data_IF_734013839323
#
_entry.id   IF_734013839323
#
_cell.length_a   1.000
_cell.length_b   1.000
_cell.length_c   1.000
_cell.angle_alpha   90.00
_cell.angle_beta   90.00
_cell.angle_gamma   90.00
#
_symmetry.space_group_name_H-M   'P 1'
#
loop_
_entity.id
_entity.type
_entity.pdbx_description
1 polymer ?
#
# COMPACT_ATOMS: atom_id res chain seq x y z
N UNK A 1 12.38 8.87 23.44
CA UNK A 1 11.19 7.39 24.44
C UNK A 1 11.31 6.59 23.36
N UNK A 2 12.03 5.39 23.67
CA UNK A 2 11.82 4.35 23.03
C UNK A 2 10.57 3.60 22.90
N UNK A 3 9.84 3.88 21.73
CA UNK A 3 8.40 3.67 21.69
C UNK A 3 8.16 2.39 21.98
N UNK A 4 7.70 1.64 23.32
CA UNK A 4 7.28 0.75 24.06
C UNK A 4 6.40 -0.69 22.67
N UNK A 5 7.46 -1.71 21.93
CA UNK A 5 6.83 -1.87 20.98
C UNK A 5 5.66 -2.93 21.50
N UNK A 6 4.46 -3.34 21.21
CA UNK A 6 3.60 -3.36 21.46
C UNK A 6 3.67 -5.04 21.48
N UNK A 7 3.70 -5.95 22.40
CA UNK A 7 3.50 -7.60 21.50
C UNK A 7 3.36 -7.81 20.45
N UNK A 8 3.66 -8.71 19.37
CA UNK A 8 3.22 -9.09 18.25
C UNK A 8 2.31 -9.56 18.55
N UNK A 9 1.05 -8.86 17.36
CA UNK A 9 -0.09 -10.09 17.17
C UNK A 9 -0.21 -11.40 17.07
N UNK A 10 -1.25 -12.20 16.94
CA UNK A 10 -1.06 -13.99 17.64
C UNK A 10 -0.59 -14.24 15.63
N UNK A 11 0.04 -15.11 15.37
CA UNK A 11 0.36 -15.46 14.14
C UNK A 11 -0.73 -15.79 13.08
N UNK A 12 -1.82 -16.19 13.58
CA UNK A 12 -3.37 -16.35 13.45
C UNK A 12 -3.68 -15.12 13.00
N UNK A 13 -3.93 -14.31 13.94
CA UNK A 13 -4.41 -13.06 13.85
C UNK A 13 -4.17 -12.37 12.15
N UNK A 14 -2.67 -12.44 12.40
CA UNK A 14 -1.63 -11.99 11.30
C UNK A 14 -1.66 -12.19 10.18
N UNK A 15 -1.78 -13.82 9.86
CA UNK A 15 -2.09 -14.54 8.61
C UNK A 15 -3.72 -13.82 7.96
N UNK A 16 -4.58 -13.68 8.95
CA UNK A 16 -5.69 -13.51 8.78
C UNK A 16 -6.08 -11.92 8.10
N UNK A 17 -5.55 -11.49 9.41
CA UNK A 17 -5.21 -9.84 8.49
C UNK A 17 -4.86 -9.70 7.19
N UNK A 18 -3.73 -10.40 7.01
CA UNK A 18 -2.79 -10.38 5.34
C UNK A 18 -3.78 -11.34 4.53
N UNK A 19 -3.96 -11.97 4.82
CA UNK A 19 -4.83 -12.82 3.61
C UNK A 19 -6.20 -11.56 3.45
N UNK A 20 -6.94 -11.19 4.23
CA UNK A 20 -8.19 -10.29 4.25
C UNK A 20 -7.83 -8.92 3.05
N UNK A 21 -6.94 -8.51 3.57
CA UNK A 21 -5.86 -7.29 2.59
C UNK A 21 -5.29 -7.56 1.23
N UNK A 22 -5.06 -8.82 1.22
CA UNK A 22 -4.72 -9.66 0.17
C UNK A 22 -5.94 -9.22 -1.21
N UNK A 23 -7.26 -10.31 -0.51
CA UNK A 23 -8.45 -10.50 -1.30
C UNK A 23 -9.19 -8.90 -1.10
N UNK A 24 -9.19 -8.29 -0.30
CA UNK A 24 -9.35 -6.48 -0.64
C UNK A 24 -8.51 -5.56 -1.57
N UNK A 25 -7.43 -5.70 -1.70
CA UNK A 25 -6.55 -5.16 -2.85
C UNK A 25 -6.78 -5.73 -4.12
N UNK A 26 -6.22 -7.26 -3.95
CA UNK A 26 -5.99 -7.80 -4.87
C UNK A 26 -7.47 -8.42 -5.84
N UNK A 27 -8.46 -8.61 -5.27
CA UNK A 27 -9.20 -8.93 -5.59
C UNK A 27 -11.06 -8.28 -5.65
N UNK A 28 -10.95 -7.46 -4.89
CA UNK A 28 -12.40 -6.59 -4.47
C UNK A 28 -12.35 -5.68 -5.08
N UNK A 29 -11.12 -4.77 -5.01
CA UNK A 29 -10.93 -3.11 -5.87
C UNK A 29 -11.11 -3.44 -7.12
N UNK A 30 -11.99 -3.19 -7.93
CA UNK A 30 -12.10 -3.15 -9.36
C UNK A 30 -10.91 -3.40 -10.24
N UNK A 31 -10.88 -1.37 -9.78
CA UNK A 31 -9.68 -1.04 -10.22
C UNK A 31 -7.66 -1.63 -10.32
N UNK A 32 -8.00 -1.94 -8.66
CA UNK A 32 -6.57 -2.84 -8.75
C UNK A 32 -6.77 -4.31 -9.52
N UNK A 33 -7.11 -4.39 -9.63
CA UNK A 33 -7.90 -5.80 -10.80
C UNK A 33 -7.52 -5.70 -12.18
N UNK A 34 -8.19 -4.63 -12.61
CA UNK A 34 -7.29 -3.90 -14.04
C UNK A 34 -6.03 -3.81 -13.80
N UNK A 35 -6.04 -2.91 -12.82
CA UNK A 35 -4.18 -2.55 -13.23
C UNK A 35 -3.12 -4.13 -12.51
N UNK A 36 -3.61 -5.12 -12.16
CA UNK A 36 -2.88 -6.25 -12.09
C UNK A 36 -2.15 -5.93 -10.69
N UNK A 37 -2.48 -5.06 -9.93
CA UNK A 37 -2.48 -5.07 -8.91
C UNK A 37 -1.57 -6.75 -7.51
N UNK A 38 -0.58 -6.46 -7.42
CA UNK A 38 -0.18 -7.28 -6.51
C UNK A 38 0.72 -7.37 -5.45
N UNK A 39 0.75 -8.05 -4.41
CA UNK A 39 1.68 -7.08 -2.61
C UNK A 39 2.46 -8.30 -2.44
N UNK A 40 3.54 -7.95 -2.49
CA UNK A 40 4.86 -8.37 -2.50
C UNK A 40 5.46 -8.36 -1.04
N UNK A 41 5.21 -7.45 -0.29
CA UNK A 41 5.59 -7.37 1.06
C UNK A 41 4.23 -6.47 2.25
N UNK A 42 3.86 -7.13 2.91
CA UNK A 42 3.14 -6.76 4.04
C UNK A 42 4.43 -5.91 5.47
N UNK A 43 5.62 -5.58 5.12
CA UNK A 43 6.33 -4.94 6.56
C UNK A 43 5.63 -3.80 6.56
N UNK A 44 5.44 -3.26 7.61
CA UNK A 44 5.26 -1.91 8.01
C UNK A 44 6.06 -1.07 7.34
N UNK A 45 7.20 -0.89 7.79
CA UNK A 45 8.62 -0.44 6.99
C UNK A 45 8.39 -0.34 6.05
N UNK A 46 8.75 -1.31 4.90
CA UNK A 46 8.62 -1.49 3.20
C UNK A 46 7.84 -2.66 3.02
N UNK A 47 6.28 -1.70 2.47
CA UNK A 47 4.71 -2.62 1.93
C UNK A 47 5.36 -2.14 0.37
N UNK A 48 5.65 -3.26 -0.11
CA UNK A 48 5.60 -3.46 -1.49
C UNK A 48 4.47 -3.90 -2.07
N UNK A 49 4.33 -3.48 -3.58
CA UNK A 49 3.54 -4.02 -4.25
C UNK A 49 3.84 -4.13 -5.79
N UNK A 50 3.50 -5.14 -6.66
CA UNK A 50 4.02 -4.71 -8.02
C UNK A 50 3.07 -4.80 -8.64
N UNK A 51 2.83 -4.90 -10.03
CA UNK A 51 2.05 -4.77 -11.33
C UNK A 51 2.90 -5.01 -12.46
N UNK A 52 2.24 -6.05 -13.37
CA UNK A 52 3.06 -6.29 -15.06
C UNK A 52 3.07 -5.61 -15.83
N UNK A 53 3.90 -4.70 -16.12
CA UNK A 53 3.87 -4.17 -17.94
C UNK A 53 2.83 -5.19 -18.94
N UNK A 54 2.10 -4.00 -19.62
CA UNK A 54 1.14 -4.75 -20.21
C UNK A 54 0.58 -3.68 -21.70
N UNK A 55 0.42 -3.99 -22.65
CA UNK A 55 -0.40 -3.05 -23.82
C UNK A 55 -1.25 -1.83 -23.21
N UNK A 56 -2.39 -2.61 -22.41
CA UNK A 56 -3.24 -1.51 -22.17
C UNK A 56 -3.08 -0.28 -21.20
N UNK A 57 -1.72 -0.78 -20.64
CA UNK A 57 -0.83 0.50 -19.59
C UNK A 57 -0.23 1.38 -20.13
N UNK A 58 -0.20 1.54 -21.74
CA UNK A 58 0.58 2.17 -21.85
C UNK A 58 -0.03 3.68 -22.56
N UNK A 59 0.62 4.56 -21.90
CA UNK A 59 0.00 6.07 -22.14
C UNK A 59 0.67 6.52 -23.62
N UNK A 60 2.41 6.39 -23.71
CA UNK A 60 2.71 7.15 -25.06
C UNK A 60 3.14 5.82 -26.03
N UNK A 61 2.40 6.39 -27.09
CA UNK A 61 2.65 5.19 -27.79
C UNK A 61 3.80 4.94 -28.80
N UNK A 62 4.14 5.72 -29.35
CA UNK A 62 5.41 5.39 -29.51
C UNK A 62 6.62 5.07 -29.02
N UNK A 63 7.16 5.35 -27.86
CA UNK A 63 8.04 4.70 -26.63
C UNK A 63 7.45 3.61 -26.09
N UNK A 64 6.25 3.05 -25.52
CA UNK A 64 5.51 1.97 -24.92
C UNK A 64 5.70 2.38 -23.77
N UNK A 65 5.39 4.22 -22.99
CA UNK A 65 5.95 4.25 -21.75
C UNK A 65 4.52 4.52 -20.90
N UNK A 66 4.90 3.76 -19.67
CA UNK A 66 3.36 3.92 -18.86
C UNK A 66 2.43 5.07 -18.89
N UNK A 67 1.38 4.91 -18.97
CA UNK A 67 0.70 6.20 -18.39
C UNK A 67 0.70 7.15 -17.74
N UNK A 68 0.54 8.04 -17.54
CA UNK A 68 0.56 9.16 -15.55
C UNK A 68 -0.34 8.81 -15.37
N UNK A 69 -1.67 8.29 -16.01
CA UNK A 69 -2.69 8.07 -15.02
C UNK A 69 -2.56 6.36 -14.55
N UNK A 70 -2.16 5.43 -15.19
CA UNK A 70 -1.20 4.31 -14.63
C UNK A 70 -0.45 4.83 -13.44
N UNK A 71 0.28 5.33 -13.32
CA UNK A 71 1.73 5.65 -12.68
C UNK A 71 0.87 6.64 -10.99
N UNK A 72 0.33 7.33 -11.60
CA UNK A 72 -0.98 7.83 -10.39
C UNK A 72 -1.61 7.42 -9.37
N UNK A 73 -2.44 6.15 -10.52
CA UNK A 73 -3.53 5.30 -9.42
C UNK A 73 -2.73 4.14 -8.63
N UNK A 74 -1.36 3.25 -9.45
CA UNK A 74 -0.64 2.23 -8.21
C UNK A 74 0.11 3.63 -7.27
N UNK A 75 0.41 4.31 -7.56
CA UNK A 75 0.92 5.60 -6.33
C UNK A 75 -0.14 5.51 -4.92
N UNK A 76 -1.21 5.62 -5.46
CA UNK A 76 -2.23 6.01 -4.85
C UNK A 76 -2.79 4.75 -3.84
N UNK A 77 -2.89 3.52 -4.73
CA UNK A 77 -3.33 2.57 -4.40
C UNK A 77 -2.27 2.16 -3.35
N UNK A 78 -1.14 2.05 -3.69
CA UNK A 78 0.34 1.56 -2.78
C UNK A 78 0.02 2.47 -1.57
N UNK A 79 -0.23 3.73 -1.70
CA UNK A 79 -0.07 4.69 -0.90
C UNK A 79 -1.32 4.11 0.69
N UNK A 80 -2.70 4.14 -0.17
CA UNK A 80 -3.55 3.49 0.63
C UNK A 80 -3.15 2.12 1.68
N UNK A 81 -2.60 1.14 0.77
CA UNK A 81 -2.31 0.30 1.43
C UNK A 81 -0.89 0.05 2.46
N UNK A 82 0.07 0.89 2.78
CA UNK A 82 0.73 1.70 3.50
C UNK A 82 0.53 1.84 4.66
N UNK A 83 -0.54 2.20 4.88
CA UNK A 83 -1.53 2.61 6.25
C UNK A 83 -1.61 0.97 7.20
N UNK A 84 -2.41 0.49 5.91
CA UNK A 84 -3.06 -0.49 6.12
C UNK A 84 -1.82 -1.57 7.37
N UNK A 85 -0.79 -1.31 6.82
CA UNK A 85 0.38 -2.01 7.08
C UNK A 85 0.59 -1.01 8.43
N UNK A 86 0.72 -0.36 8.48
CA UNK A 86 1.55 0.97 9.59
C UNK A 86 0.07 1.03 10.83
N UNK A 87 -1.03 0.70 10.52
CA UNK A 87 -2.05 1.06 11.66
C UNK A 87 -2.19 -0.50 12.29
N UNK A 88 -1.91 -1.13 11.82
CA UNK A 88 -1.92 -2.96 11.87
C UNK A 88 -0.46 -3.01 12.91
N UNK A 89 0.44 -2.33 12.22
CA UNK A 89 1.66 -2.45 13.31
C UNK A 89 1.31 -1.72 14.51
N UNK A 90 0.92 -0.28 14.80
CA UNK A 90 0.79 0.32 15.95
C UNK A 90 -0.60 -0.18 16.60
N UNK A 91 -1.40 -0.92 16.43
CA UNK A 91 -2.57 -1.56 16.71
C UNK A 91 -2.54 -3.40 16.87
N UNK A 92 -1.36 -3.31 17.62
CA UNK A 92 -1.15 -5.00 17.61
C UNK A 92 -1.91 -6.01 18.35
N UNK A 93 -2.75 -4.75 19.30
CA UNK A 93 -3.23 -5.52 20.13
C UNK A 93 -4.82 -5.18 19.49
N UNK A 94 -5.15 -5.11 18.89
CA UNK A 94 -6.63 -4.82 18.02
C UNK A 94 -6.73 -6.02 17.09
N UNK A 95 -8.29 -6.48 17.28
CA UNK A 95 -8.28 -7.48 16.35
C UNK A 95 -8.35 -7.06 14.93
N UNK A 96 -8.04 -7.79 13.53
CA UNK A 96 -7.50 -7.39 12.34
C UNK A 96 -9.20 -7.13 11.82
N UNK A 97 -10.25 -7.09 11.79
CA UNK A 97 -11.64 -6.49 11.62
C UNK A 97 -11.45 -4.99 12.04
N UNK A 98 -11.26 -4.58 13.05
CA UNK A 98 -10.92 -3.41 13.76
C UNK A 98 -10.54 -2.52 13.26
N UNK A 99 -9.28 -3.07 12.39
CA UNK A 99 -8.04 -2.17 12.16
C UNK A 99 -8.32 -2.19 10.46
N UNK A 100 -8.95 -2.99 9.91
CA UNK A 100 -9.41 -2.45 8.34
C UNK A 100 -10.46 -1.72 8.41
N UNK A 101 -11.09 -1.21 9.39
CA UNK A 101 -11.84 -0.29 9.76
C UNK A 101 -11.10 1.08 9.86
N UNK A 102 -9.97 1.21 9.40
CA UNK A 102 -8.94 2.97 10.09
C UNK A 102 -8.01 2.80 9.19
N UNK A 103 -8.02 2.66 7.95
CA UNK A 103 -7.56 3.06 6.52
C UNK A 103 -6.53 4.16 6.61
N UNK A 104 -5.42 3.79 5.45
CA UNK A 104 -4.67 5.09 4.76
C UNK A 104 -2.94 5.36 4.47
N UNK A 105 -2.21 4.74 4.17
CA UNK A 105 -0.30 5.19 3.88
C UNK A 105 1.14 4.94 4.47
N UNK A 106 2.25 4.63 3.81
CA UNK A 106 3.21 4.02 4.42
C UNK A 106 3.84 5.66 5.28
N UNK A 107 4.20 5.76 6.57
CA UNK A 107 4.51 6.96 7.29
C UNK A 107 5.59 7.72 7.15
N UNK A 108 5.71 8.60 6.58
CA UNK A 108 6.43 9.99 7.42
C UNK A 108 6.25 10.53 8.36
N UNK A 109 4.80 10.76 8.56
CA UNK A 109 3.78 11.59 9.77
C UNK A 109 3.22 11.00 9.85
N UNK A 110 2.67 10.12 11.28
CA UNK A 110 1.51 9.92 11.67
C UNK A 110 1.02 10.44 12.77
N UNK A 111 0.06 11.40 12.69
CA UNK A 111 -0.90 12.17 13.61
C UNK A 111 -1.98 11.51 14.49
N UNK A 112 -2.57 12.23 14.49
CA UNK A 112 -4.12 11.86 14.96
C UNK A 112 -4.69 11.96 14.39
N UNK A 113 -4.86 12.76 13.20
CA UNK A 113 -5.86 12.35 11.78
C UNK A 113 -5.27 13.10 10.79
N UNK A 114 -4.51 12.65 10.35
CA UNK A 114 -3.26 13.06 9.23
C UNK A 114 -2.18 12.02 9.07
N UNK A 115 -1.98 10.74 8.32
CA UNK A 115 -1.03 10.48 7.35
C UNK A 115 -0.49 10.45 6.32
N UNK A 116 0.45 11.23 6.52
CA UNK A 116 1.20 11.70 4.82
C UNK A 116 2.79 10.95 4.97
N UNK A 117 2.35 10.83 3.49
CA UNK A 117 3.54 9.35 2.49
C UNK A 117 3.62 9.25 1.63
N UNK A 118 4.74 9.22 1.53
CA UNK A 118 5.59 9.12 0.47
C UNK A 118 6.11 7.55 -0.27
N UNK A 119 5.85 7.78 -2.04
CA UNK A 119 6.08 6.52 -2.80
C UNK A 119 6.94 6.41 -3.50
N UNK A 120 7.72 5.50 -4.13
CA UNK A 120 8.62 5.32 -5.35
C UNK A 120 7.93 4.00 -5.88
N UNK A 121 8.10 4.44 -7.07
CA UNK A 121 8.03 3.39 -8.40
C UNK A 121 9.38 3.25 -9.13
N UNK A 122 9.46 2.37 -8.96
CA UNK A 122 10.64 1.44 -9.96
C UNK A 122 10.50 0.44 -11.06
N UNK A 123 11.25 0.37 -12.10
CA UNK A 123 11.05 -0.60 -12.98
C UNK A 123 12.08 -1.53 -12.61
N UNK A 124 11.97 -2.88 -13.01
CA UNK A 124 12.65 -4.66 -12.57
C UNK A 124 14.44 -3.98 -12.12
N UNK A 125 14.56 -3.47 -13.47
CA UNK A 125 16.25 -2.98 -13.41
C UNK A 125 16.35 -2.24 -12.24
N UNK A 126 15.44 -1.52 -10.99
CA UNK A 126 15.04 -0.70 -9.86
C UNK A 126 15.40 0.66 -10.45
N UNK A 127 15.29 1.17 -11.34
CA UNK A 127 15.67 2.57 -11.85
C UNK A 127 13.79 2.98 -11.72
N UNK A 128 13.89 4.86 -10.84
CA UNK A 128 13.28 5.03 -10.56
C UNK A 128 12.23 5.87 -11.60
N UNK A 129 11.17 5.50 -11.85
CA UNK A 129 9.85 5.87 -12.71
C UNK A 129 9.26 7.00 -12.31
N UNK A 130 9.00 7.19 -11.38
CA UNK A 130 7.87 7.77 -10.49
C UNK A 130 8.35 8.09 -8.92
N UNK A 131 8.39 9.17 -8.40
CA UNK A 131 7.72 9.96 -6.75
C UNK A 131 6.45 10.15 -6.35
N UNK A 132 5.89 9.71 -5.51
CA UNK A 132 4.42 10.19 -4.98
C UNK A 132 4.56 10.55 -3.34
N UNK A 133 3.58 11.59 -3.35
CA UNK A 133 2.86 12.26 -2.25
C UNK A 133 1.97 11.89 -1.75
N UNK A 134 1.37 11.51 -0.82
CA UNK A 134 0.21 11.57 -0.45
C UNK A 134 -0.39 11.54 0.91
N UNK A 135 -1.55 12.31 1.32
CA UNK A 135 -1.97 12.73 2.43
C UNK A 135 -2.90 12.31 3.04
N UNK A 136 -3.95 11.35 4.09
CA UNK A 136 -4.91 10.75 4.06
C UNK A 136 -5.43 11.28 5.61
N UNK A 137 -6.54 11.43 5.27
CA UNK A 137 -7.29 12.01 6.84
C UNK A 137 -8.05 10.81 7.24
N UNK A 138 -7.38 10.77 8.71
CA UNK A 138 -7.50 9.30 9.29
C UNK A 138 -8.91 9.53 10.87
N UNK A 139 -10.09 8.86 9.98
CA UNK A 139 -11.20 9.47 10.54
C UNK A 139 -12.04 8.09 11.24
#
# INVERSE_FOLDING_TARGET
MPATSLPPRPPEDQRRFEAALREVFEERIAFNRVLGFTIESFDPAEPRVRFAMRPELVGHFLFGRLHGGVTSAVLDATAGFALMCALADKHRDEPPEQIMHRFGARITRLGGRIGSTQMTLKNEAGLLIATGSASYVLS
#
